data_IF_949553802587
#
_entry.id   IF_949553802587
#
_cell.length_a   1.000
_cell.length_b   1.000
_cell.length_c   1.000
_cell.angle_alpha   90.00
_cell.angle_beta   90.00
_cell.angle_gamma   90.00
#
_symmetry.space_group_name_H-M   'P 1'
#
loop_
_entity.id
_entity.type
_entity.pdbx_description
1 polymer ?
#
# COMPACT_ATOMS: atom_id res chain seq x y z
N UNK A 1 33.22 -28.96 7.68
CA UNK A 1 32.13 -28.69 7.71
C UNK A 1 31.43 -27.45 9.55
N UNK A 2 32.72 -26.89 9.61
CA UNK A 2 32.14 -25.76 10.00
C UNK A 2 31.60 -24.49 8.88
N UNK A 3 31.85 -24.09 7.71
CA UNK A 3 31.64 -23.15 6.86
C UNK A 3 30.04 -23.66 6.55
N UNK A 4 29.52 -24.68 6.16
CA UNK A 4 28.22 -24.29 6.17
C UNK A 4 27.28 -23.96 7.13
N UNK A 5 27.34 -24.46 8.58
CA UNK A 5 26.72 -24.07 9.51
C UNK A 5 26.91 -22.12 9.53
N UNK A 6 27.83 -21.93 9.53
CA UNK A 6 27.80 -20.38 9.32
C UNK A 6 27.28 -19.16 8.05
N UNK A 7 26.81 -20.22 6.55
CA UNK A 7 26.25 -20.25 6.19
C UNK A 7 24.39 -20.11 6.18
N UNK A 8 24.14 -21.30 6.94
CA UNK A 8 23.34 -21.31 7.47
C UNK A 8 22.64 -21.08 8.68
N UNK A 9 23.34 -20.31 9.49
CA UNK A 9 22.84 -19.33 10.32
C UNK A 9 23.01 -17.73 9.90
N UNK A 10 23.82 -17.39 8.85
CA UNK A 10 23.62 -16.03 8.43
C UNK A 10 22.51 -15.93 7.72
N UNK A 11 22.07 -17.11 7.20
CA UNK A 11 20.69 -17.16 5.84
C UNK A 11 19.42 -17.30 6.73
N UNK A 12 19.53 -17.95 7.87
CA UNK A 12 17.89 -17.68 8.73
C UNK A 12 18.25 -16.91 9.54
N UNK A 13 19.49 -15.56 9.85
CA UNK A 13 19.56 -14.43 10.34
C UNK A 13 18.72 -13.17 9.63
N UNK A 14 19.27 -13.88 8.34
CA UNK A 14 18.54 -12.48 7.22
C UNK A 14 16.92 -12.48 7.13
N UNK A 15 16.14 -13.88 6.80
CA UNK A 15 15.00 -14.36 7.16
C UNK A 15 14.43 -13.85 8.31
N UNK A 16 14.62 -13.42 9.25
CA UNK A 16 13.98 -12.89 10.99
C UNK A 16 14.14 -11.17 10.72
N UNK A 17 15.15 -11.02 9.67
CA UNK A 17 15.60 -8.96 9.56
C UNK A 17 13.94 -9.19 8.24
N UNK A 18 14.08 -9.65 7.73
CA UNK A 18 13.23 -9.66 6.91
C UNK A 18 11.37 -9.32 6.62
N UNK A 19 11.12 -9.56 7.64
CA UNK A 19 9.69 -9.18 7.76
C UNK A 19 9.48 -7.67 8.62
N UNK A 20 8.51 -6.84 7.81
CA UNK A 20 8.23 -5.49 7.91
C UNK A 20 7.87 -5.33 9.06
N UNK A 21 7.90 -4.14 9.49
CA UNK A 21 6.98 -3.74 10.97
C UNK A 21 5.41 -3.53 10.87
N UNK A 22 5.23 -3.51 9.74
CA UNK A 22 3.69 -3.29 9.42
C UNK A 22 3.27 -4.04 8.25
N UNK A 23 2.11 -4.13 7.78
CA UNK A 23 1.02 -4.28 6.51
C UNK A 23 0.00 -3.59 6.02
N UNK A 24 0.40 -2.98 5.38
CA UNK A 24 -1.23 -2.43 4.69
C UNK A 24 -1.66 -3.31 3.93
N UNK A 25 -2.14 -4.83 3.94
CA UNK A 25 -3.07 -5.88 2.98
C UNK A 25 -4.42 -5.25 3.67
N UNK A 26 -5.49 -5.13 3.24
CA UNK A 26 -6.87 -5.20 3.42
C UNK A 26 -7.36 -5.99 4.72
N UNK A 27 -6.82 -7.00 4.73
CA UNK A 27 -6.97 -8.30 5.54
C UNK A 27 -5.89 -8.65 6.23
N UNK A 28 -6.31 -9.02 7.87
CA UNK A 28 -4.66 -9.82 8.25
C UNK A 28 -4.26 -10.84 8.03
N UNK A 29 -2.86 -10.81 7.66
CA UNK A 29 -1.88 -11.79 7.38
C UNK A 29 -1.46 -12.71 8.62
N UNK A 30 -0.75 -13.56 8.10
CA UNK A 30 0.46 -14.41 9.10
C UNK A 30 1.43 -13.34 10.08
N UNK A 31 1.03 -13.07 11.11
CA UNK A 31 2.37 -12.19 12.02
C UNK A 31 1.53 -11.10 11.66
N UNK A 32 0.37 -10.43 11.26
CA UNK A 32 -0.26 -9.13 11.33
C UNK A 32 -1.55 -9.00 11.67
N UNK A 33 -1.96 -9.16 12.64
CA UNK A 33 -3.26 -9.43 13.41
C UNK A 33 -3.52 -8.22 13.65
N UNK A 34 -3.08 -7.34 14.90
CA UNK A 34 -3.70 -5.87 15.15
C UNK A 34 -3.46 -5.28 14.44
N UNK A 35 -5.11 -4.47 13.97
CA UNK A 35 -5.43 -3.66 13.12
C UNK A 35 -5.16 -1.93 14.05
N UNK A 36 -4.50 -0.99 13.04
CA UNK A 36 -4.21 0.18 13.57
C UNK A 36 -4.88 1.06 12.55
N UNK A 37 -4.75 2.31 13.06
CA UNK A 37 -4.79 3.49 12.02
C UNK A 37 -3.85 4.11 12.22
N UNK A 38 -3.16 4.93 11.66
CA UNK A 38 -2.55 6.27 12.21
C UNK A 38 -2.57 7.47 12.39
N UNK A 39 -2.39 8.20 12.99
CA UNK A 39 -2.23 9.47 13.28
C UNK A 39 -3.08 10.46 12.25
N UNK A 40 -2.70 10.82 11.60
CA UNK A 40 -2.89 12.29 10.65
C UNK A 40 -4.00 11.70 9.69
N UNK A 41 -3.31 10.73 8.90
CA UNK A 41 -4.64 10.04 7.57
C UNK A 41 -5.52 8.92 7.59
N UNK A 42 -5.73 8.64 9.21
CA UNK A 42 -6.56 7.71 9.57
C UNK A 42 -6.13 6.41 8.50
N UNK A 43 -5.03 5.95 8.04
CA UNK A 43 -5.00 4.90 7.19
C UNK A 43 -4.74 3.77 7.70
N UNK A 44 -5.49 2.57 7.69
CA UNK A 44 -5.71 1.53 8.05
C UNK A 44 -4.33 0.40 8.09
N UNK A 45 -3.58 -0.23 9.16
CA UNK A 45 -2.63 -1.04 8.48
C UNK A 45 -2.62 -1.78 10.01
N UNK A 46 -1.88 -2.90 9.78
CA UNK A 46 -1.74 -4.35 10.45
C UNK A 46 -0.27 -4.17 11.20
N UNK A 47 -0.44 -4.70 11.99
CA UNK A 47 0.81 -4.89 12.69
C UNK A 47 1.29 -6.27 14.18
N UNK A 48 2.06 -7.00 14.13
CA UNK A 48 2.13 -8.19 15.19
C UNK A 48 1.95 -7.93 16.52
N UNK A 49 2.29 -9.20 17.02
CA UNK A 49 1.70 -9.09 18.83
C UNK A 49 2.48 -7.94 19.80
N UNK A 50 3.63 -7.90 19.51
CA UNK A 50 5.39 -7.62 20.26
C UNK A 50 5.05 -5.73 19.58
N UNK A 51 4.15 -5.41 19.02
CA UNK A 51 4.05 -3.97 18.09
C UNK A 51 4.05 -3.04 19.02
N UNK A 52 3.13 -2.78 20.36
CA UNK A 52 3.34 -1.66 21.02
C UNK A 52 4.17 -2.35 22.20
N UNK A 53 5.42 -3.12 22.41
CA UNK A 53 6.27 -2.93 23.37
C UNK A 53 8.02 -2.13 22.05
N UNK A 54 7.36 -2.33 20.77
CA UNK A 54 8.86 -2.19 20.20
C UNK A 54 8.86 -0.62 19.68
N UNK A 55 7.54 -0.33 19.27
CA UNK A 55 7.46 1.30 18.55
C UNK A 55 6.26 2.04 19.65
N UNK A 56 7.38 2.86 20.72
CA UNK A 56 6.25 4.25 21.01
C UNK A 56 7.01 5.43 20.82
N UNK A 57 5.91 6.42 21.73
CA UNK A 57 6.61 7.48 21.68
C UNK A 57 7.12 7.89 19.87
N UNK A 58 8.33 8.66 19.86
CA UNK A 58 8.85 9.28 18.62
C UNK A 58 9.05 8.51 17.22
N UNK A 59 9.34 6.67 17.86
CA UNK A 59 9.19 5.77 16.63
C UNK A 59 8.19 5.77 16.49
N UNK A 60 6.95 5.14 17.00
CA UNK A 60 5.75 5.05 16.63
C UNK A 60 5.10 6.01 15.62
N UNK A 61 5.29 7.91 15.95
CA UNK A 61 5.30 8.87 14.92
C UNK A 61 5.93 8.55 13.63
N UNK A 62 7.48 8.06 13.78
CA UNK A 62 8.23 7.60 12.65
C UNK A 62 7.99 6.54 11.34
N UNK A 63 7.58 6.04 12.21
CA UNK A 63 6.61 4.78 12.00
C UNK A 63 5.61 5.04 11.14
N UNK A 64 4.53 5.38 11.81
CA UNK A 64 2.89 6.04 10.93
C UNK A 64 3.53 6.89 10.14
N UNK A 65 4.39 8.02 10.03
CA UNK A 65 4.84 8.53 8.80
C UNK A 65 5.50 7.92 7.53
N UNK A 66 6.23 6.91 7.97
CA UNK A 66 6.51 5.88 6.50
C UNK A 66 4.87 4.84 5.73
N UNK A 67 4.36 4.62 7.14
CA UNK A 67 3.19 4.32 6.38
C UNK A 67 2.25 4.89 6.09
N UNK A 68 1.95 6.22 6.59
CA UNK A 68 1.04 7.14 5.28
C UNK A 68 2.44 7.15 4.11
N UNK A 69 3.39 7.21 4.45
CA UNK A 69 3.90 7.70 2.84
C UNK A 69 3.83 6.58 2.07
N UNK A 70 4.06 5.25 2.24
CA UNK A 70 3.81 4.00 1.38
C UNK A 70 2.74 3.89 0.65
N UNK A 71 1.68 4.74 1.68
CA UNK A 71 -0.02 4.33 1.42
C UNK A 71 0.34 5.51 0.14
N UNK A 72 0.22 6.73 0.17
CA UNK A 72 0.39 7.51 -0.74
C UNK A 72 1.41 7.05 -2.12
N UNK A 73 2.42 6.43 -1.67
CA UNK A 73 2.99 5.45 -3.06
C UNK A 73 1.68 4.76 -3.53
N UNK A 74 1.70 4.15 -2.88
CA UNK A 74 0.47 2.82 -3.50
C UNK A 74 -0.99 3.20 -4.39
N UNK A 75 -1.54 4.43 -3.52
CA UNK A 75 -2.30 5.23 -3.94
C UNK A 75 -2.09 5.69 -5.30
N UNK A 76 -0.94 6.76 -5.69
CA UNK A 76 0.03 7.12 -6.65
C UNK A 76 0.07 5.71 -8.11
N UNK A 77 0.35 4.76 -7.72
CA UNK A 77 0.82 3.55 -8.67
C UNK A 77 -0.69 3.04 -9.33
N UNK A 78 -1.50 2.75 -8.22
CA UNK A 78 -2.55 2.00 -8.33
C UNK A 78 -3.47 3.66 -9.05
N UNK A 79 -3.58 4.50 -8.90
CA UNK A 79 -4.18 5.98 -9.82
C UNK A 79 -3.53 5.66 -11.51
N UNK A 80 -2.39 5.75 -11.28
CA UNK A 80 -2.29 5.56 -12.90
C UNK A 80 -2.48 4.48 -13.45
N UNK A 81 -1.95 2.95 -12.93
CA UNK A 81 -3.14 2.02 -13.61
C UNK A 81 -4.25 2.29 -13.91
N UNK A 82 -4.98 2.76 -13.05
CA UNK A 82 -6.90 3.15 -13.24
C UNK A 82 -6.95 3.86 -13.97
N UNK A 83 -6.24 5.19 -14.51
CA UNK A 83 -6.14 6.14 -15.98
C UNK A 83 -5.54 5.80 -16.72
N UNK A 84 -4.90 4.74 -16.67
CA UNK A 84 -4.38 4.26 -18.19
C UNK A 84 -5.60 2.87 -18.41
N UNK A 85 -6.35 2.04 -17.47
CA UNK A 85 -7.10 0.73 -17.93
C UNK A 85 -8.26 2.38 -18.98
N UNK A 86 -9.27 3.21 -17.63
CA UNK A 86 -9.65 4.10 -18.51
C UNK A 86 -9.06 4.68 -19.96
N UNK A 87 -8.40 5.26 -20.05
CA UNK A 87 -7.36 5.27 -21.50
C UNK A 87 -7.27 4.52 -22.45
N UNK A 88 -7.06 3.33 -22.10
CA UNK A 88 -6.90 2.26 -23.36
C UNK A 88 -8.87 1.61 -23.25
N UNK A 89 -9.32 2.02 -22.45
CA UNK A 89 -11.02 1.89 -23.08
C UNK A 89 -11.33 3.09 -24.01
N UNK A 90 -11.32 4.38 -23.47
CA UNK A 90 -11.44 4.93 -24.49
C UNK A 90 -11.17 4.70 -25.70
N UNK A 91 -9.68 5.00 -25.84
CA UNK A 91 -8.40 4.21 -27.00
C UNK A 91 -9.85 3.12 -28.11
N UNK A 92 -9.79 2.17 -27.13
CA UNK A 92 -10.73 1.32 -28.36
C UNK A 92 -11.87 1.38 -28.53
N UNK A 93 -12.59 1.87 -27.55
CA UNK A 93 -13.93 2.54 -28.17
C UNK A 93 -13.80 3.56 -28.94
N UNK A 94 -13.17 4.46 -28.75
CA UNK A 94 -12.96 5.35 -30.22
C UNK A 94 -12.54 4.51 -31.55
N UNK A 95 -11.85 3.36 -31.28
CA UNK A 95 -11.08 3.13 -32.52
C UNK A 95 -12.00 2.40 -33.36
N UNK A 96 -13.03 0.83 -32.54
CA UNK A 96 -13.83 0.51 -32.98
C UNK A 96 -15.61 1.42 -33.42
N UNK A 97 -15.27 2.48 -32.95
CA UNK A 97 -17.12 3.35 -32.96
C UNK A 97 -17.80 2.40 -31.95
N UNK A 98 -17.35 1.83 -30.95
CA UNK A 98 -18.04 1.42 -29.71
C UNK A 98 -18.51 2.55 -29.06
N UNK A 99 -20.11 3.04 -29.14
CA UNK A 99 -20.58 3.97 -28.06
C UNK A 99 -21.00 3.33 -27.04
N UNK A 100 -21.52 2.20 -26.65
CA UNK A 100 -22.29 1.36 -25.15
C UNK A 100 -20.45 1.60 -24.38
N UNK A 101 -19.19 1.46 -25.26
CA UNK A 101 -17.78 1.26 -24.72
C UNK A 101 -17.30 2.42 -24.09
N UNK A 102 -17.79 3.20 -25.31
CA UNK A 102 -17.10 4.75 -25.01
C UNK A 102 -18.26 5.48 -23.33
N UNK A 103 -19.62 4.98 -23.53
CA UNK A 103 -20.26 5.76 -22.64
C UNK A 103 -19.75 4.89 -21.07
N UNK A 104 -19.27 3.26 -21.00
CA UNK A 104 -18.72 3.22 -19.52
C UNK A 104 -17.03 3.49 -19.41
N UNK A 105 -16.73 3.99 -20.84
CA UNK A 105 -15.37 4.07 -20.02
C UNK A 105 -15.49 5.04 -19.63
N UNK A 106 -16.30 6.66 -19.89
CA UNK A 106 -16.04 7.88 -19.56
C UNK A 106 -17.02 7.57 -17.63
N UNK A 107 -18.08 6.47 -17.42
CA UNK A 107 -18.15 6.45 -15.94
C UNK A 107 -17.32 5.58 -15.49
N UNK A 108 -16.15 5.26 -15.87
CA UNK A 108 -15.40 4.29 -15.23
C UNK A 108 -14.78 5.12 -13.76
N UNK A 109 -14.99 4.61 -12.93
CA UNK A 109 -14.22 5.37 -11.24
C UNK A 109 -13.02 4.96 -11.19
N UNK A 110 -12.18 6.00 -10.94
CA UNK A 110 -10.94 6.08 -10.42
C UNK A 110 -10.69 6.27 -9.08
N UNK A 111 -11.05 5.10 -8.24
CA UNK A 111 -11.07 5.33 -6.69
C UNK A 111 -9.60 5.87 -6.25
N UNK A 112 -9.09 5.18 -6.41
CA UNK A 112 -7.76 5.88 -5.97
C UNK A 112 -6.78 6.88 -6.39
N UNK A 113 -7.62 7.57 -7.90
CA UNK A 113 -7.36 9.01 -7.76
C UNK A 113 -8.31 9.80 -6.95
N UNK A 114 -8.65 9.15 -7.01
CA UNK A 114 -10.04 10.16 -5.95
C UNK A 114 -9.65 10.55 -4.59
N UNK A 115 -9.23 9.79 -3.86
CA UNK A 115 -8.48 9.72 -2.80
C UNK A 115 -7.41 10.05 -2.36
N UNK A 116 -6.39 10.17 -3.31
CA UNK A 116 -4.79 10.62 -3.39
C UNK A 116 -5.32 12.29 -3.63
N UNK A 117 -6.20 12.56 -5.03
CA UNK A 117 -6.64 14.21 -4.84
C UNK A 117 -7.05 14.43 -3.26
N UNK A 118 -8.04 14.54 -2.47
CA UNK A 118 -8.97 14.55 -1.83
C UNK A 118 -7.74 14.78 -0.47
N UNK A 119 -6.60 13.62 0.17
CA UNK A 119 -5.56 13.38 0.77
C UNK A 119 -4.54 14.82 0.37
N UNK A 120 -4.09 15.01 -1.21
CA UNK A 120 -3.51 16.43 -1.31
C UNK A 120 -4.24 17.69 -1.21
N UNK A 121 -5.14 17.90 -1.47
CA UNK A 121 -6.32 18.72 -1.14
C UNK A 121 -6.16 19.18 0.38
N UNK A 122 -5.93 18.33 1.15
CA UNK A 122 -6.11 18.28 2.90
C UNK A 122 -4.58 18.75 3.69
N UNK A 123 -3.97 18.51 2.34
CA UNK A 123 -2.21 18.96 2.98
C UNK A 123 -2.15 20.51 2.55
N UNK A 124 -2.58 21.21 1.66
CA UNK A 124 -2.64 22.88 1.34
C UNK A 124 -3.48 23.18 2.17
#
# INVERSE_FOLDING_TARGET
MPILILVIVSALSQIMVNSPSYSLSFRPSAGYTQKRLTENLKVPYYVGEQFSKEFTGMNLKNLERSVEDDYISNLRNNCWKEKQQKEGMLYRARYFGDSELYQRAQRARTPSCAKLSEITASLH
#
